data_IF_911869243997
#
_entry.id   IF_911869243997
#
_cell.length_a   1.000
_cell.length_b   1.000
_cell.length_c   1.000
_cell.angle_alpha   90.00
_cell.angle_beta   90.00
_cell.angle_gamma   90.00
#
_symmetry.space_group_name_H-M   'P 1'
#
loop_
_entity.id
_entity.type
_entity.pdbx_description
1 polymer ?
#
# COMPACT_ATOMS: atom_id res chain seq x y z
N UNK A 1 -2.08 -11.01 -9.14
CA UNK A 1 -2.48 -9.91 -9.04
C UNK A 1 -3.72 -9.91 -9.04
N UNK A 2 -4.57 -9.45 -7.50
CA UNK A 2 -6.01 -9.50 -7.54
C UNK A 2 -6.78 -8.45 -6.33
N UNK A 3 -7.58 -7.95 -6.87
CA UNK A 3 -8.47 -6.70 -6.18
C UNK A 3 -9.04 -7.48 -5.08
N UNK A 4 -9.80 -6.57 -4.27
CA UNK A 4 -10.91 -6.72 -3.27
C UNK A 4 -9.96 -8.09 -2.03
N UNK A 5 -10.87 -8.52 -1.27
CA UNK A 5 -10.34 -9.34 -0.39
C UNK A 5 -10.02 -10.51 -0.58
N UNK A 6 -8.63 -10.96 -0.39
CA UNK A 6 -8.43 -12.74 -1.01
C UNK A 6 -7.73 -13.09 0.39
N UNK A 7 -7.95 -12.76 2.21
CA UNK A 7 -7.39 -13.04 2.61
C UNK A 7 -6.75 -14.53 2.61
N UNK A 8 -8.38 -15.54 2.42
CA UNK A 8 -8.71 -16.75 2.84
C UNK A 8 -7.47 -17.39 2.05
N UNK A 9 -7.06 -16.93 0.41
CA UNK A 9 -6.48 -18.31 0.00
C UNK A 9 -4.75 -17.07 0.25
N UNK A 10 -4.39 -16.39 1.13
CA UNK A 10 -2.85 -15.70 0.97
C UNK A 10 -2.39 -17.01 1.60
N UNK A 11 -2.48 -17.87 2.52
CA UNK A 11 -2.01 -19.32 2.67
C UNK A 11 -1.27 -20.15 1.59
N UNK A 12 -2.13 -20.56 0.85
CA UNK A 12 -1.81 -20.89 -0.81
C UNK A 12 -1.11 -20.37 -1.46
N UNK A 13 -1.24 -19.05 -1.53
CA UNK A 13 -0.51 -18.13 -2.62
C UNK A 13 1.07 -18.06 -1.85
N UNK A 14 1.20 -18.58 -0.47
CA UNK A 14 2.86 -18.57 -0.51
C UNK A 14 3.08 -20.07 -0.16
N UNK A 15 2.14 -21.01 -0.06
CA UNK A 15 2.50 -22.43 -0.53
C UNK A 15 3.14 -22.72 -1.74
N UNK A 16 2.38 -21.85 -3.02
CA UNK A 16 2.88 -22.12 -3.96
C UNK A 16 4.13 -21.05 -4.97
N UNK A 17 4.82 -20.42 -3.95
CA UNK A 17 5.91 -19.40 -3.69
C UNK A 17 5.70 -18.17 -4.58
N UNK A 18 4.46 -17.50 -4.05
CA UNK A 18 4.25 -15.99 -3.92
C UNK A 18 5.08 -15.15 -3.63
N UNK A 19 5.71 -13.87 -4.37
CA UNK A 19 7.33 -13.63 -3.13
C UNK A 19 6.25 -12.18 -2.69
N UNK A 20 5.51 -11.84 -3.95
CA UNK A 20 4.59 -10.18 -3.57
C UNK A 20 3.38 -10.50 -4.07
N UNK A 21 2.35 -9.33 -2.95
CA UNK A 21 0.85 -9.69 -3.12
C UNK A 21 0.58 -7.78 -3.24
N UNK A 22 -0.09 -8.29 -5.10
CA UNK A 22 -0.12 -6.94 -5.36
C UNK A 22 -1.49 -6.73 -6.04
N UNK A 23 -2.50 -6.15 -5.67
CA UNK A 23 -2.46 -5.02 -4.49
C UNK A 23 -2.34 -5.23 -3.35
N UNK A 24 -2.03 -4.64 -2.11
CA UNK A 24 -3.13 -4.75 -0.91
C UNK A 24 -3.82 -3.09 -1.34
N UNK A 25 -5.09 -3.67 -1.61
CA UNK A 25 -6.48 -2.40 -1.53
C UNK A 25 -6.73 -1.95 -0.17
N UNK A 26 -6.11 -0.89 0.77
CA UNK A 26 -6.66 -0.80 1.94
C UNK A 26 -7.52 -0.63 2.27
N UNK A 27 -9.20 -0.51 1.30
CA UNK A 27 -10.53 -0.30 1.28
C UNK A 27 -11.24 -1.64 1.21
N UNK A 28 -9.98 -2.68 1.10
CA UNK A 28 -10.71 -4.16 0.96
C UNK A 28 -9.82 -4.76 2.09
N UNK A 29 -8.70 -4.55 2.41
CA UNK A 29 -7.78 -5.62 3.68
C UNK A 29 -7.06 -4.09 4.03
N UNK A 30 -7.32 -4.72 5.64
CA UNK A 30 -5.87 -3.67 6.43
C UNK A 30 -4.55 -4.20 6.38
N UNK A 31 -3.62 -3.33 5.84
CA UNK A 31 -2.35 -3.60 5.30
C UNK A 31 -1.41 -4.13 6.49
N UNK A 32 -1.72 -3.10 7.40
CA UNK A 32 -1.23 -3.35 9.06
C UNK A 32 -1.12 -4.82 9.27
N UNK A 33 -2.62 -4.95 9.13
CA UNK A 33 -2.93 -6.46 9.67
C UNK A 33 -2.06 -7.78 8.96
N UNK A 34 -2.16 -7.15 7.62
CA UNK A 34 -1.29 -8.56 6.34
C UNK A 34 -0.24 -8.67 6.91
N UNK A 35 0.63 -7.03 7.21
CA UNK A 35 2.45 -7.00 7.36
C UNK A 35 2.60 -7.96 8.85
N UNK A 36 1.34 -8.11 9.83
CA UNK A 36 1.96 -8.42 11.28
C UNK A 36 2.01 -10.30 10.85
N UNK A 37 0.71 -10.50 10.00
CA UNK A 37 0.42 -12.28 9.63
C UNK A 37 1.94 -12.76 8.30
N UNK A 38 1.53 -12.13 7.73
CA UNK A 38 2.07 -12.60 6.69
C UNK A 38 3.34 -11.92 5.90
N UNK A 39 3.68 -10.94 6.51
CA UNK A 39 5.01 -9.89 6.70
C UNK A 39 6.77 -11.12 6.94
N UNK A 40 6.77 -11.84 6.89
CA UNK A 40 7.98 -12.88 6.89
C UNK A 40 7.93 -13.75 5.62
N UNK A 41 7.07 -13.89 4.97
CA UNK A 41 6.94 -14.65 3.99
C UNK A 41 6.55 -13.44 2.72
N UNK A 42 5.72 -12.53 2.87
CA UNK A 42 5.32 -12.21 2.08
C UNK A 42 6.09 -10.34 1.71
N UNK A 43 6.27 -9.88 0.69
CA UNK A 43 6.54 -8.77 0.16
C UNK A 43 4.98 -7.64 -0.38
N UNK A 44 4.89 -6.76 -0.21
CA UNK A 44 3.54 -5.88 -0.06
C UNK A 44 3.76 -5.04 -1.46
N UNK A 45 2.73 -4.94 -2.17
CA UNK A 45 2.76 -3.75 -3.09
C UNK A 45 1.56 -3.08 -3.50
N UNK A 46 1.64 -1.49 -3.03
CA UNK A 46 0.46 -0.59 -3.02
C UNK A 46 0.26 -0.16 -1.71
N UNK A 47 -1.10 -0.12 -0.62
CA UNK A 47 -1.47 0.05 0.74
C UNK A 47 -1.68 1.25 0.32
N UNK A 48 -1.71 1.82 -0.41
CA UNK A 48 -2.28 3.73 -0.75
C UNK A 48 -3.71 3.73 -1.06
N UNK A 49 -4.13 4.34 -0.41
CA UNK A 49 -6.18 4.28 -1.04
C UNK A 49 -6.50 5.18 -1.52
N UNK A 50 -6.90 4.26 -3.07
CA UNK A 50 -7.19 4.55 -4.42
C UNK A 50 -8.04 5.20 -4.76
N UNK A 51 -8.95 4.89 -3.85
CA UNK A 51 -10.54 5.46 -4.06
C UNK A 51 -10.99 6.13 -2.78
N UNK A 52 -10.37 6.21 -1.76
CA UNK A 52 -10.05 7.30 -0.70
C UNK A 52 -9.22 8.37 -0.39
N UNK A 53 -7.86 8.39 -0.12
CA UNK A 53 -7.03 9.36 0.66
C UNK A 53 -6.45 10.43 -1.31
N UNK A 54 -5.74 9.27 -2.04
CA UNK A 54 -5.30 9.85 -3.56
C UNK A 54 -5.92 10.76 -4.42
N UNK A 55 -7.05 10.16 -4.15
CA UNK A 55 -8.20 10.86 -5.15
C UNK A 55 -8.60 11.86 -4.43
N UNK A 56 -9.15 12.00 -3.06
CA UNK A 56 -10.50 12.73 -2.30
C UNK A 56 -9.86 13.30 -1.05
N UNK A 57 -8.40 13.12 -0.31
CA UNK A 57 -7.63 13.58 0.54
C UNK A 57 -7.17 14.59 -0.02
N UNK A 58 -6.63 15.42 1.42
CA UNK A 58 -5.84 16.23 0.87
C UNK A 58 -4.26 16.29 1.40
N UNK A 59 -3.29 16.94 0.39
CA UNK A 59 -1.88 16.72 0.13
C UNK A 59 -1.08 16.66 1.46
N UNK A 60 -1.77 16.87 2.37
CA UNK A 60 -1.22 16.83 3.76
C UNK A 60 -2.02 15.22 4.60
N UNK A 61 -3.00 15.21 4.22
CA UNK A 61 -3.33 13.54 4.46
C UNK A 61 -2.91 12.70 3.69
N UNK A 62 -2.31 12.60 2.44
CA UNK A 62 -1.48 11.60 1.14
C UNK A 62 -0.06 11.83 2.03
N UNK A 63 0.27 12.94 2.17
CA UNK A 63 2.07 12.50 2.97
C UNK A 63 1.85 11.75 4.54
N UNK A 64 0.33 12.17 4.86
CA UNK A 64 0.20 11.28 6.58
C UNK A 64 0.13 9.91 6.12
N UNK A 65 -0.72 9.42 5.69
CA UNK A 65 -0.66 8.25 4.74
C UNK A 65 0.62 7.30 3.90
N UNK A 66 1.34 8.34 3.83
CA UNK A 66 2.64 7.61 3.05
C UNK A 66 3.43 7.50 4.58
N UNK A 67 3.70 8.21 4.98
CA UNK A 67 4.27 8.37 6.10
C UNK A 67 3.87 6.80 7.36
N UNK A 68 2.17 6.81 7.17
CA UNK A 68 1.67 5.85 8.39
C UNK A 68 2.13 4.31 7.88
N UNK A 69 2.01 4.35 6.41
CA UNK A 69 1.99 3.08 5.55
C UNK A 69 4.14 2.46 5.73
N UNK A 70 4.56 3.57 5.69
CA UNK A 70 6.23 3.23 5.76
C UNK A 70 6.52 3.03 7.58
N UNK A 71 5.95 3.57 8.08
CA UNK A 71 6.11 3.55 9.72
C UNK A 71 5.51 2.13 10.34
N UNK A 72 4.69 1.59 10.01
CA UNK A 72 3.97 0.18 9.84
C UNK A 72 4.26 -0.87 9.21
N UNK A 73 4.02 -1.55 7.52
CA UNK A 73 3.91 -1.58 7.13
C UNK A 73 5.06 -1.95 6.13
N UNK A 74 5.95 -0.95 5.96
CA UNK A 74 7.68 -0.45 5.49
C UNK A 74 8.90 -0.95 6.75
N UNK A 75 8.21 -1.41 8.17
CA UNK A 75 9.01 -1.80 9.01
C UNK A 75 9.70 -2.80 8.43
N UNK A 76 11.05 -2.76 8.60
CA UNK A 76 11.84 -4.27 8.08
C UNK A 76 11.58 -4.61 7.25
N UNK A 77 11.23 -3.80 6.02
CA UNK A 77 12.15 -3.81 4.36
C UNK A 77 9.83 -4.59 4.21
N UNK A 78 10.16 -4.91 3.01
CA UNK A 78 9.11 -5.91 2.12
C UNK A 78 8.04 -5.16 1.72
N UNK A 79 8.22 -3.33 1.44
CA UNK A 79 6.69 -2.30 1.03
C UNK A 79 7.33 -1.89 -0.11
N UNK A 80 6.63 -1.80 -1.42
CA UNK A 80 6.51 -1.71 -2.77
C UNK A 80 5.36 -0.24 -2.67
N UNK A 81 5.33 0.64 -2.05
CA UNK A 81 4.20 1.65 -1.76
C UNK A 81 3.92 1.96 -3.30
N UNK A 82 2.61 2.15 -3.43
CA UNK A 82 1.42 2.51 -4.76
C UNK A 82 0.24 2.66 -4.19
N UNK A 83 -0.28 3.30 -5.28
CA UNK A 83 -1.74 3.47 -4.87
C UNK A 83 -2.01 2.19 -5.35
N UNK A 84 -3.25 1.74 -4.34
CA UNK A 84 -4.06 0.26 -4.68
C UNK A 84 -4.63 -0.26 -6.04
N UNK A 85 -4.35 0.56 -6.81
CA UNK A 85 -4.93 0.81 -8.29
C UNK A 85 -4.52 1.82 -8.91
N UNK A 86 -4.56 1.64 -10.15
CA UNK A 86 -4.06 3.06 -11.92
C UNK A 86 -4.77 4.15 -11.02
N UNK A 87 -4.12 5.30 -10.98
CA UNK A 87 -4.71 6.37 -10.92
C UNK A 87 -5.58 6.65 -11.91
N UNK A 88 -6.83 7.38 -11.81
CA UNK A 88 -7.72 8.48 -12.64
C UNK A 88 -7.30 9.34 -12.81
N UNK A 89 -7.87 10.26 -14.07
CA UNK A 89 -7.55 11.31 -14.71
C UNK A 89 -7.81 12.05 -13.72
N UNK A 90 -8.65 12.40 -12.59
CA UNK A 90 -9.29 13.27 -11.62
C UNK A 90 -8.66 13.67 -10.75
N UNK A 91 -7.58 12.48 -10.26
CA UNK A 91 -6.70 12.31 -9.20
C UNK A 91 -5.86 13.80 -9.23
N UNK A 92 -6.30 14.86 -8.26
CA UNK A 92 -5.35 16.55 -8.26
C UNK A 92 -3.84 16.00 -8.33
N UNK A 93 -3.18 16.96 -9.24
CA UNK A 93 -1.28 17.28 -9.71
C UNK A 93 -1.39 17.17 -8.05
N UNK A 94 -1.47 18.28 -6.84
CA UNK A 94 -0.84 18.14 -6.05
C UNK A 94 -1.12 17.11 -4.88
N UNK A 95 -1.88 15.93 -5.20
CA UNK A 95 -2.05 15.04 -4.45
C UNK A 95 -0.60 13.73 -4.95
N UNK A 96 -0.79 13.97 -6.49
CA UNK A 96 -0.05 13.19 -6.75
C UNK A 96 2.00 13.39 -6.34
N UNK A 97 2.27 14.51 -6.39
CA UNK A 97 3.33 15.66 -6.17
C UNK A 97 3.66 14.90 -4.31
N UNK A 98 2.87 15.56 -3.32
CA UNK A 98 2.72 15.11 -2.07
C UNK A 98 2.81 13.39 -1.69
N UNK A 99 2.43 12.73 -2.62
CA UNK A 99 2.72 11.37 -2.22
C UNK A 99 4.20 11.43 -2.56
N UNK A 100 4.96 11.85 -4.02
CA UNK A 100 6.11 11.51 -3.93
C UNK A 100 6.93 11.94 -2.72
N UNK A 101 7.17 13.36 -3.00
CA UNK A 101 7.74 13.97 -2.16
C UNK A 101 8.25 13.33 -0.17
N UNK A 102 6.37 12.59 0.01
CA UNK A 102 6.62 11.66 1.22
C UNK A 102 7.01 10.40 0.64
N UNK A 103 7.02 9.85 -0.18
CA UNK A 103 8.11 8.69 -0.28
C UNK A 103 9.56 8.71 -0.55
N UNK A 104 9.86 10.17 -0.65
CA UNK A 104 11.30 10.68 -0.70
C UNK A 104 11.79 11.47 0.43
N UNK A 105 11.28 11.77 1.48
CA UNK A 105 11.07 11.48 2.57
C UNK A 105 10.95 10.91 3.82
N UNK A 106 10.14 9.55 3.65
CA UNK A 106 9.89 8.64 4.72
C UNK A 106 10.69 7.66 3.98
N UNK A 107 10.28 7.60 2.90
CA UNK A 107 10.85 5.59 2.07
C UNK A 107 12.11 5.15 2.80
N UNK A 108 12.97 5.41 3.23
CA UNK A 108 14.03 4.89 3.78
C UNK A 108 14.15 3.89 5.19
N UNK A 109 14.02 2.86 4.74
CA UNK A 109 14.26 1.13 5.55
C UNK A 109 15.27 0.42 5.32
#
# INVERSE_FOLDING_TARGET
HSDGNIEEIIPELIEIGVDVLNPVQPEAMDPVKLKKTYGNDLSFWGTMGGQTTIPFGTPEQVKQEVRERVETVGRGGGLLIAPGHMLQPEVPWENIVAFFEAVEEYGKY
#
